data_IF_951699732688
#
_entry.id   IF_951699732688
#
_cell.length_a   1.000
_cell.length_b   1.000
_cell.length_c   1.000
_cell.angle_alpha   90.00
_cell.angle_beta   90.00
_cell.angle_gamma   90.00
#
_symmetry.space_group_name_H-M   'P 1'
#
loop_
_entity.id
_entity.type
_entity.pdbx_description
1 polymer ?
#
# COMPACT_ATOMS: atom_id res chain seq x y z
N UNK A 1 2.92 -11.03 -8.29
CA UNK A 1 3.92 -10.57 -6.90
C UNK A 1 3.74 -11.50 -6.23
N UNK A 2 5.12 -11.73 -5.25
CA UNK A 2 5.32 -12.73 -4.27
C UNK A 2 5.15 -12.17 -2.89
N UNK A 3 4.39 -11.87 -2.02
CA UNK A 3 4.59 -11.63 -0.71
C UNK A 3 5.91 -11.83 -0.16
N UNK A 4 6.70 -10.61 0.50
CA UNK A 4 8.05 -10.76 1.24
C UNK A 4 7.88 -10.76 2.51
N UNK A 5 8.92 -11.57 3.36
CA UNK A 5 9.16 -11.65 4.70
C UNK A 5 8.88 -10.45 5.47
N UNK A 6 9.03 -9.95 6.35
CA UNK A 6 8.87 -8.40 6.94
C UNK A 6 10.03 -8.21 6.98
N UNK A 7 11.12 -9.22 7.01
CA UNK A 7 12.66 -9.08 7.26
C UNK A 7 12.99 -8.79 6.29
N UNK A 8 12.52 -8.73 4.68
CA UNK A 8 13.15 -8.85 3.72
C UNK A 8 12.44 -7.67 3.28
N UNK A 9 11.68 -6.48 3.73
CA UNK A 9 10.91 -5.23 3.34
C UNK A 9 12.11 -4.88 2.46
N UNK A 10 13.20 -4.34 3.08
CA UNK A 10 14.69 -3.33 2.68
C UNK A 10 14.69 -4.02 1.29
N UNK A 11 14.38 -5.61 1.07
CA UNK A 11 15.43 -5.47 -0.28
C UNK A 11 16.51 -5.31 -0.71
N UNK A 12 17.43 -4.82 0.12
CA UNK A 12 18.71 -3.94 -0.42
C UNK A 12 18.16 -2.92 -0.66
N UNK A 13 16.95 -1.83 -0.22
CA UNK A 13 16.67 -0.69 -0.29
C UNK A 13 15.81 -0.47 1.01
N UNK A 14 17.37 0.52 1.65
CA UNK A 14 16.90 0.67 3.15
C UNK A 14 16.10 2.35 3.16
N UNK A 15 14.87 2.15 4.05
CA UNK A 15 13.60 3.35 3.84
C UNK A 15 14.71 4.70 4.15
N UNK A 16 15.81 4.78 4.34
CA UNK A 16 16.57 6.36 3.92
C UNK A 16 16.52 6.55 3.10
N UNK A 17 17.41 5.54 1.79
CA UNK A 17 17.21 5.64 0.24
C UNK A 17 15.76 6.18 -0.38
N UNK A 18 14.39 5.56 0.14
CA UNK A 18 13.09 5.89 -0.22
C UNK A 18 13.02 7.50 0.35
N UNK A 19 13.11 8.05 1.62
CA UNK A 19 12.87 9.24 2.02
C UNK A 19 14.14 10.60 0.80
N UNK A 20 15.11 10.07 0.48
CA UNK A 20 15.85 10.83 0.00
C UNK A 20 15.35 10.79 -1.58
N UNK A 21 15.01 9.96 -2.01
CA UNK A 21 14.23 9.97 -3.48
C UNK A 21 12.77 10.82 -3.10
N UNK A 22 12.18 11.09 -2.05
CA UNK A 22 11.00 12.26 -1.70
C UNK A 22 9.87 11.08 -1.59
N UNK A 23 10.47 9.61 -1.24
CA UNK A 23 9.35 9.11 -1.19
C UNK A 23 8.71 8.73 0.84
N UNK A 24 7.76 9.15 0.81
CA UNK A 24 7.32 8.72 2.26
C UNK A 24 6.31 7.52 2.34
N UNK A 25 7.01 6.01 2.89
CA UNK A 25 6.05 5.19 3.64
C UNK A 25 4.76 5.41 4.64
N UNK A 26 3.39 5.22 4.18
CA UNK A 26 2.28 6.27 4.32
C UNK A 26 1.63 4.75 5.24
N UNK A 27 1.57 3.48 4.52
CA UNK A 27 0.95 2.67 4.96
C UNK A 27 1.77 1.28 4.25
N UNK A 28 1.56 0.19 5.39
CA UNK A 28 2.10 -1.09 5.31
C UNK A 28 1.03 -2.10 5.53
N UNK A 29 0.80 -3.05 4.96
CA UNK A 29 -0.30 -3.79 5.34
C UNK A 29 0.24 -5.41 5.06
N UNK A 30 0.53 -6.04 6.85
CA UNK A 30 1.16 -7.22 6.68
C UNK A 30 -0.01 -8.17 7.01
N UNK A 31 0.62 -10.11 6.67
CA UNK A 31 -0.42 -10.82 7.14
C UNK A 31 0.10 -11.76 7.57
N UNK A 32 -0.48 -12.69 8.84
CA UNK A 32 0.21 -13.60 9.61
C UNK A 32 -1.19 -15.00 9.85
N UNK A 33 -0.19 -16.19 9.68
CA UNK A 33 -1.15 -17.26 9.89
C UNK A 33 -0.71 -18.30 10.92
N UNK A 34 -2.00 -18.53 11.78
CA UNK A 34 -1.70 -19.24 13.23
C UNK A 34 -1.89 -20.29 12.63
N UNK A 35 -1.85 -21.03 11.80
CA UNK A 35 -1.92 -22.32 11.70
C UNK A 35 -3.41 -23.26 12.33
N UNK A 36 -4.08 -22.73 12.82
CA UNK A 36 -5.08 -23.32 13.44
C UNK A 36 -6.96 -22.19 13.12
N UNK A 37 -7.73 -22.93 13.14
CA UNK A 37 -8.87 -22.44 13.18
C UNK A 37 -9.30 -21.42 14.51
N UNK A 38 -10.12 -20.28 14.44
CA UNK A 38 -10.12 -19.42 15.91
C UNK A 38 -11.99 -19.35 16.27
N UNK A 39 -12.32 -19.54 17.30
CA UNK A 39 -14.11 -19.49 17.41
C UNK A 39 -13.75 -17.75 17.36
N UNK A 40 -14.08 -17.32 16.90
CA UNK A 40 -14.27 -15.63 16.70
C UNK A 40 -15.65 -15.31 17.96
N UNK A 41 -16.37 -16.11 18.21
CA UNK A 41 -17.82 -15.80 18.85
C UNK A 41 -16.78 -15.71 20.34
N UNK A 42 -16.22 -17.07 21.15
CA UNK A 42 -15.60 -17.17 22.02
C UNK A 42 -14.78 -15.67 22.49
N UNK A 43 -14.07 -15.78 21.51
CA UNK A 43 -12.81 -14.43 21.36
C UNK A 43 -13.63 -13.21 21.29
N UNK A 44 -14.32 -13.07 20.86
CA UNK A 44 -15.44 -11.63 20.84
C UNK A 44 -15.78 -11.71 21.81
N UNK A 45 -15.98 -12.11 23.14
CA UNK A 45 -16.68 -12.16 24.69
C UNK A 45 -15.64 -11.81 25.26
N UNK A 46 -14.49 -12.87 25.42
CA UNK A 46 -13.14 -12.59 26.00
C UNK A 46 -12.36 -11.51 25.95
N UNK A 47 -12.18 -11.18 24.50
CA UNK A 47 -10.97 -9.63 24.51
C UNK A 47 -11.53 -8.47 23.89
N UNK A 48 -11.63 -7.78 24.79
CA UNK A 48 -11.73 -6.31 24.98
C UNK A 48 -11.34 -5.48 23.37
N UNK A 49 -11.25 -4.67 23.31
CA UNK A 49 -11.06 -3.80 22.14
C UNK A 49 -11.42 -4.81 20.96
N UNK A 50 -12.16 -5.14 20.48
CA UNK A 50 -12.84 -6.25 20.01
C UNK A 50 -13.91 -6.01 18.57
N UNK A 51 -14.34 -5.97 17.65
CA UNK A 51 -15.78 -5.62 16.92
C UNK A 51 -15.62 -6.77 16.22
N UNK A 52 -17.04 -7.53 16.74
CA UNK A 52 -17.58 -8.98 15.38
C UNK A 52 -18.85 -8.86 15.73
N UNK A 53 -18.91 -8.30 14.10
CA UNK A 53 -20.33 -8.43 13.39
C UNK A 53 -20.83 -9.41 12.10
N UNK A 54 -20.69 -10.57 12.28
CA UNK A 54 -20.52 -11.66 11.07
C UNK A 54 -22.02 -11.57 10.03
N UNK A 55 -22.74 -10.67 11.11
CA UNK A 55 -23.64 -10.77 9.60
C UNK A 55 -23.31 -9.57 8.64
N UNK A 56 -22.42 -8.43 8.66
CA UNK A 56 -21.54 -7.95 8.05
C UNK A 56 -20.29 -7.96 7.95
N UNK A 57 -19.46 -8.25 8.75
CA UNK A 57 -17.84 -8.71 8.33
C UNK A 57 -18.12 -9.97 8.91
N UNK A 58 -17.38 -11.01 7.94
CA UNK A 58 -16.87 -12.24 8.83
C UNK A 58 -16.07 -12.44 9.99
N UNK A 59 -14.54 -11.19 9.89
CA UNK A 59 -13.78 -11.20 10.10
C UNK A 59 -14.02 -10.50 11.83
N UNK A 60 -13.33 -11.00 12.90
CA UNK A 60 -13.42 -10.07 14.43
C UNK A 60 -12.28 -9.08 13.73
N UNK A 61 -12.22 -7.70 14.17
CA UNK A 61 -11.78 -6.61 14.31
C UNK A 61 -11.00 -6.30 15.78
N UNK A 62 -9.77 -6.77 15.93
CA UNK A 62 -9.05 -6.18 17.20
C UNK A 62 -8.51 -4.78 16.71
N UNK A 63 -8.50 -4.27 17.99
CA UNK A 63 -7.87 -2.58 17.16
C UNK A 63 -7.06 -2.59 18.88
N UNK A 64 -5.57 -2.56 18.96
CA UNK A 64 -4.86 -2.45 20.06
C UNK A 64 -4.58 -0.93 20.64
N UNK A 65 -4.90 -0.52 21.94
CA UNK A 65 -5.18 0.67 22.39
C UNK A 65 -3.97 1.65 22.37
N UNK A 66 -2.59 0.83 22.08
CA UNK A 66 -1.21 1.75 21.57
C UNK A 66 -1.12 1.95 20.35
N UNK A 67 -1.40 0.85 19.48
CA UNK A 67 -1.19 1.19 18.39
C UNK A 67 -2.41 1.67 17.00
N UNK A 68 -2.03 2.57 16.21
CA UNK A 68 -2.64 2.65 14.89
C UNK A 68 -2.89 2.25 14.09
N UNK A 69 -3.13 0.75 14.51
CA UNK A 69 -3.65 -0.51 13.20
C UNK A 69 -4.90 -1.32 13.59
N UNK A 70 -5.33 -2.05 12.76
CA UNK A 70 -6.57 -2.78 13.07
C UNK A 70 -6.07 -4.30 12.56
N UNK A 71 -6.33 -5.07 12.99
CA UNK A 71 -6.08 -6.82 12.74
C UNK A 71 -7.42 -7.37 12.79
N UNK A 72 -7.59 -7.50 11.58
CA UNK A 72 -8.51 -8.80 11.11
C UNK A 72 -8.21 -9.78 11.12
N UNK A 73 -9.55 -11.02 11.65
CA UNK A 73 -9.28 -11.97 12.13
C UNK A 73 -10.33 -13.24 11.61
N UNK A 74 -10.31 -13.68 10.31
CA UNK A 74 -11.13 -14.50 10.12
C UNK A 74 -11.05 -15.75 11.08
N UNK A 75 -11.91 -16.86 10.69
CA UNK A 75 -12.12 -17.95 11.30
C UNK A 75 -10.85 -19.18 11.07
N UNK A 76 -10.22 -18.65 9.79
CA UNK A 76 -9.62 -19.74 9.54
C UNK A 76 -8.40 -19.19 9.81
N UNK A 77 -7.88 -18.07 10.80
CA UNK A 77 -6.54 -17.91 11.08
C UNK A 77 -5.36 -17.07 10.35
N UNK A 78 -6.03 -16.53 9.41
CA UNK A 78 -4.92 -16.16 8.47
C UNK A 78 -5.46 -14.54 8.46
N UNK A 79 -4.64 -13.68 9.81
CA UNK A 79 -4.95 -12.93 10.01
C UNK A 79 -4.21 -11.72 8.90
N UNK A 80 -5.28 -10.27 8.92
CA UNK A 80 -4.41 -9.21 7.71
C UNK A 80 -4.42 -7.86 9.23
N UNK A 81 -3.24 -7.54 8.83
CA UNK A 81 -2.80 -6.04 9.70
C UNK A 81 -2.84 -5.10 8.52
N UNK A 82 -3.24 -3.80 9.09
CA UNK A 82 -3.74 -2.82 8.33
C UNK A 82 -3.33 -1.83 9.30
N UNK A 83 -3.12 -0.26 8.59
CA UNK A 83 -3.09 0.94 9.31
C UNK A 83 -1.68 0.97 10.05
N UNK A 84 -0.53 0.57 9.86
CA UNK A 84 0.51 0.30 10.05
C UNK A 84 1.42 1.28 8.90
N UNK A 85 2.37 1.99 9.65
CA UNK A 85 3.17 3.17 8.96
C UNK A 85 4.62 2.51 9.32
N UNK A 86 5.14 1.89 10.05
CA UNK A 86 5.80 1.18 9.75
C UNK A 86 6.59 -0.44 10.02
N UNK A 87 7.36 -1.04 9.67
CA UNK A 87 7.57 -2.67 9.91
C UNK A 87 7.16 -2.38 11.54
N UNK A 88 7.69 -1.98 12.30
CA UNK A 88 7.56 -1.64 13.82
C UNK A 88 6.16 -2.20 14.21
N UNK A 89 5.46 -1.07 13.81
CA UNK A 89 4.07 -0.91 14.25
C UNK A 89 3.28 -2.60 13.87
N UNK A 90 3.69 -3.10 12.82
CA UNK A 90 2.97 -4.76 12.67
C UNK A 90 3.61 -5.73 13.54
N UNK A 91 4.69 -5.72 14.15
CA UNK A 91 5.65 -6.23 14.70
C UNK A 91 5.22 -6.05 15.96
N UNK A 92 4.78 -5.08 16.90
CA UNK A 92 4.40 -4.90 18.23
C UNK A 92 2.70 -5.39 17.86
N UNK A 93 2.19 -4.51 17.77
CA UNK A 93 0.49 -4.77 17.21
C UNK A 93 0.45 -6.31 16.95
N UNK A 94 0.99 -6.70 16.16
CA UNK A 94 0.71 -8.45 16.02
C UNK A 94 1.35 -9.07 17.11
N UNK A 95 2.43 -8.85 17.95
CA UNK A 95 2.62 -8.92 19.45
C UNK A 95 1.72 -9.36 20.44
N UNK A 96 1.22 -8.01 20.60
CA UNK A 96 0.35 -7.68 21.55
C UNK A 96 -0.97 -8.68 21.14
N UNK A 97 -1.60 -8.67 19.97
CA UNK A 97 -2.77 -9.66 19.91
C UNK A 97 -2.71 -10.95 19.87
N UNK A 98 -1.43 -11.53 19.86
CA UNK A 98 -1.14 -13.14 19.82
C UNK A 98 -0.68 -13.11 21.40
N UNK A 99 0.02 -12.58 22.19
CA UNK A 99 0.14 -12.55 23.48
C UNK A 99 -1.17 -12.55 23.96
N UNK A 100 -2.32 -11.82 23.73
CA UNK A 100 -4.09 -12.20 24.51
C UNK A 100 -4.53 -13.77 24.03
N UNK A 101 -4.48 -13.47 22.52
CA UNK A 101 -4.77 -15.36 21.88
C UNK A 101 -4.16 -16.41 22.69
N UNK A 102 -2.21 -16.09 23.44
CA UNK A 102 -2.13 -17.13 24.59
C UNK A 102 -2.68 -16.99 25.62
N UNK A 103 -3.12 -15.74 26.21
CA UNK A 103 -3.74 -15.58 27.43
C UNK A 103 -5.10 -16.27 27.90
N UNK A 104 -5.87 -16.48 26.75
CA UNK A 104 -6.86 -16.77 26.61
C UNK A 104 -7.20 -18.68 26.22
N UNK A 105 -6.10 -19.30 26.06
CA UNK A 105 -5.55 -20.54 25.89
C UNK A 105 -5.32 -20.86 24.50
N UNK A 106 -5.64 -20.45 24.10
CA UNK A 106 -5.04 -20.33 22.38
C UNK A 106 -3.70 -20.53 22.36
N UNK A 107 -3.21 -21.99 21.77
CA UNK A 107 -1.88 -22.12 21.45
C UNK A 107 -1.45 -21.88 20.33
N UNK A 108 -0.34 -20.70 19.99
CA UNK A 108 -0.29 -20.27 18.78
C UNK A 108 1.70 -20.63 18.74
N UNK A 109 1.72 -21.35 17.35
CA UNK A 109 3.16 -21.75 17.10
C UNK A 109 3.97 -20.72 16.56
N UNK A 110 4.72 -19.73 17.18
CA UNK A 110 5.25 -18.35 17.08
C UNK A 110 6.55 -18.80 15.98
N UNK A 111 7.20 -19.71 15.77
CA UNK A 111 7.83 -20.04 14.90
C UNK A 111 7.44 -20.18 13.62
N UNK A 112 5.76 -20.47 13.42
CA UNK A 112 5.15 -20.33 12.13
C UNK A 112 4.44 -19.66 11.99
N UNK A 113 4.91 -18.39 12.82
CA UNK A 113 3.77 -17.13 12.52
C UNK A 113 4.75 -15.96 12.15
N UNK A 114 5.35 -16.10 11.30
CA UNK A 114 5.66 -14.67 10.25
C UNK A 114 5.20 -13.85 9.70
N UNK A 115 5.07 -12.79 9.30
CA UNK A 115 4.66 -11.40 9.26
C UNK A 115 5.24 -11.44 7.91
N UNK A 116 4.45 -11.46 6.71
CA UNK A 116 4.38 -11.43 5.06
C UNK A 116 3.87 -10.28 5.08
N UNK A 117 4.53 -9.50 4.36
CA UNK A 117 4.55 -7.66 3.81
C UNK A 117 3.57 -8.19 2.41
N UNK A 118 1.92 -7.30 2.39
CA UNK A 118 0.99 -7.54 1.31
C UNK A 118 1.28 -6.63 0.71
N UNK A 119 1.15 -5.58 0.98
CA UNK A 119 1.28 -4.04 0.03
C UNK A 119 1.98 -3.25 0.99
N UNK A 120 2.75 -1.86 0.36
CA UNK A 120 3.05 -0.93 1.04
C UNK A 120 2.97 -0.20 0.08
N UNK A 121 2.36 1.13 0.80
CA UNK A 121 1.58 2.36 -0.37
C UNK A 121 3.11 3.59 0.10
N UNK A 122 3.92 4.42 -0.58
CA UNK A 122 4.28 5.56 -0.84
C UNK A 122 3.77 6.78 -1.61
N UNK A 123 4.01 7.77 -0.88
CA UNK A 123 3.62 8.68 -0.83
C UNK A 123 4.87 9.74 -1.91
N UNK A 124 4.47 10.70 -2.91
CA UNK A 124 5.47 11.12 -3.46
C UNK A 124 4.81 13.07 -3.47
N UNK A 125 5.33 13.52 -4.41
CA UNK A 125 5.13 15.36 -4.53
C UNK A 125 6.22 15.84 -5.69
N UNK A 126 5.70 15.94 -6.91
CA UNK A 126 5.77 16.01 -8.13
C UNK A 126 5.90 18.09 -7.89
N UNK A 127 6.97 18.60 -7.53
CA UNK A 127 6.90 20.40 -7.61
C UNK A 127 6.90 21.26 -8.55
N UNK A 128 5.41 20.44 -9.39
CA UNK A 128 4.95 21.30 -10.49
C UNK A 128 3.44 20.81 -10.08
N UNK A 129 2.78 22.05 -10.85
CA UNK A 129 1.37 21.64 -11.70
C UNK A 129 0.93 21.34 -12.88
N UNK A 130 0.10 19.98 -12.40
CA UNK A 130 0.12 18.55 -13.88
C UNK A 130 -1.38 18.73 -14.90
N UNK A 131 -1.44 19.02 -15.78
CA UNK A 131 -2.25 18.96 -16.79
C UNK A 131 -2.87 17.33 -16.94
N UNK A 132 -3.68 16.65 -16.29
CA UNK A 132 -3.32 15.48 -15.85
C UNK A 132 -4.23 14.57 -18.11
N UNK A 133 -5.62 15.60 -18.11
CA UNK A 133 -5.83 15.57 -19.61
C UNK A 133 -4.53 15.21 -20.58
N UNK A 134 -3.77 16.09 -20.57
CA UNK A 134 -2.61 15.80 -21.74
C UNK A 134 -1.46 15.12 -21.21
N UNK A 135 -1.55 14.68 -20.26
CA UNK A 135 -0.82 13.47 -19.42
C UNK A 135 -1.22 12.13 -20.13
N UNK A 136 -2.50 12.12 -19.77
CA UNK A 136 -3.45 10.58 -19.94
C UNK A 136 -3.34 10.37 -21.22
N UNK A 137 -3.23 11.15 -22.06
CA UNK A 137 -3.03 10.91 -23.65
C UNK A 137 -1.77 10.48 -24.00
N UNK A 138 -0.74 10.99 -23.40
CA UNK A 138 0.19 10.61 -23.28
C UNK A 138 1.10 9.47 -23.05
N UNK A 139 0.57 8.64 -21.96
CA UNK A 139 0.19 7.27 -21.03
C UNK A 139 -0.08 6.38 -21.63
N UNK A 140 -0.89 6.87 -22.42
CA UNK A 140 -1.45 5.61 -23.73
C UNK A 140 -3.01 5.54 -22.61
N UNK A 141 -3.62 5.07 -23.49
CA UNK A 141 -5.40 4.91 -22.89
C UNK A 141 -5.65 3.59 -22.29
N UNK A 142 -4.71 2.56 -22.84
CA UNK A 142 -4.81 1.14 -22.25
C UNK A 142 -4.34 1.39 -20.42
N UNK A 143 -3.53 1.71 -20.32
CA UNK A 143 -2.61 1.36 -18.92
C UNK A 143 -3.15 3.25 -18.13
N UNK A 144 -4.29 3.76 -18.52
CA UNK A 144 -4.27 5.16 -17.92
C UNK A 144 -5.70 4.99 -17.60
N UNK A 145 -6.78 5.33 -16.21
CA UNK A 145 -8.44 5.45 -15.99
C UNK A 145 -7.81 7.07 -15.10
N UNK A 146 -8.45 7.68 -16.08
CA UNK A 146 -8.59 9.16 -15.71
C UNK A 146 -10.14 9.85 -16.07
N UNK A 147 -11.09 10.15 -15.43
CA UNK A 147 -12.22 10.82 -15.53
C UNK A 147 -12.60 11.29 -14.39
N UNK A 148 -12.16 12.62 -14.92
CA UNK A 148 -12.02 13.66 -13.38
C UNK A 148 -13.38 13.93 -12.90
N UNK A 149 -14.60 13.73 -13.11
CA UNK A 149 -16.09 14.21 -13.01
C UNK A 149 -16.20 12.73 -11.90
N UNK A 150 -15.82 11.91 -12.20
CA UNK A 150 -15.55 10.60 -11.58
C UNK A 150 -14.32 10.41 -10.03
N UNK A 151 -13.69 10.76 -10.55
CA UNK A 151 -12.57 10.83 -9.20
C UNK A 151 -11.37 12.17 -9.81
N UNK A 152 -10.97 12.70 -8.88
CA UNK A 152 -9.55 13.99 -9.18
C UNK A 152 -8.24 13.66 -9.47
N UNK A 153 -8.36 12.18 -9.70
CA UNK A 153 -6.83 11.43 -9.43
C UNK A 153 -6.66 10.93 -11.28
N UNK A 154 -5.65 10.91 -11.77
CA UNK A 154 -4.89 9.83 -12.71
C UNK A 154 -4.61 8.48 -12.02
N UNK A 155 -4.79 7.33 -12.66
CA UNK A 155 -4.83 6.16 -12.21
C UNK A 155 -4.49 5.60 -12.88
N UNK A 156 -3.06 5.39 -12.70
CA UNK A 156 -1.92 5.04 -13.58
C UNK A 156 -1.20 3.64 -13.17
N UNK A 157 -1.59 2.09 -14.32
CA UNK A 157 -1.41 1.03 -13.94
C UNK A 157 -0.90 0.24 -14.91
N UNK A 158 -0.51 -0.67 -14.94
CA UNK A 158 0.58 -1.32 -15.77
C UNK A 158 0.52 -2.55 -15.45
N UNK A 159 0.64 -3.57 -16.00
CA UNK A 159 0.19 -5.05 -15.39
C UNK A 159 1.37 -5.89 -14.40
N UNK A 160 1.11 -6.48 -13.79
CA UNK A 160 1.88 -6.96 -12.63
C UNK A 160 2.85 -5.82 -12.09
N UNK A 161 2.70 -4.43 -12.32
CA UNK A 161 3.65 -3.71 -11.75
C UNK A 161 2.50 -2.81 -10.56
N UNK A 162 3.41 -2.00 -9.20
CA UNK A 162 2.62 -0.87 -8.80
C UNK A 162 1.63 0.22 -9.31
N UNK A 163 0.77 0.20 -9.05
CA UNK A 163 0.11 1.61 -9.78
C UNK A 163 0.71 2.86 -8.90
N UNK A 164 0.32 3.59 -9.98
CA UNK A 164 0.90 4.84 -9.29
C UNK A 164 -0.65 6.38 -9.59
N UNK A 165 -0.44 6.90 -8.69
CA UNK A 165 -1.93 7.78 -8.46
C UNK A 165 -1.45 8.73 -8.41
N UNK A 166 -2.07 9.78 -9.89
CA UNK A 166 -1.37 11.18 -9.58
C UNK A 166 -2.31 12.29 -9.76
N UNK A 167 -2.05 13.49 -8.73
CA UNK A 167 -3.04 14.18 -8.76
C UNK A 167 -2.67 15.91 -9.30
N UNK A 168 -3.72 16.79 -9.84
CA UNK A 168 -3.24 17.85 -10.78
C UNK A 168 -2.27 18.96 -10.01
N UNK A 169 -2.20 18.81 -8.66
CA UNK A 169 -1.12 19.12 -7.24
C UNK A 169 0.25 18.78 -8.06
N UNK A 170 0.45 18.05 -8.20
CA UNK A 170 1.79 17.23 -7.99
C UNK A 170 2.22 15.64 -7.57
N UNK A 171 1.00 16.10 -6.13
CA UNK A 171 0.80 15.01 -5.29
C UNK A 171 0.94 13.42 -5.99
N UNK A 172 1.03 12.71 -5.40
CA UNK A 172 0.39 11.00 -5.89
C UNK A 172 1.13 10.06 -5.07
N UNK A 173 0.53 9.19 -5.44
CA UNK A 173 1.25 7.34 -4.32
C UNK A 173 1.28 6.32 -5.30
N UNK A 174 1.84 5.42 -4.70
CA UNK A 174 2.41 4.02 -5.46
C UNK A 174 1.84 3.37 -4.11
N UNK A 175 1.15 2.14 -5.13
CA UNK A 175 0.22 0.97 -4.29
C UNK A 175 0.91 0.27 -5.07
N UNK A 176 0.94 -1.42 -4.11
CA UNK A 176 0.88 -2.60 -4.77
C UNK A 176 2.60 -3.35 -4.23
N UNK A 177 2.91 -2.40 -4.15
CA UNK A 177 4.60 -2.91 -3.81
C UNK A 177 4.46 -3.59 -2.52
N UNK A 178 5.40 -4.67 -2.81
CA UNK A 178 5.17 -5.48 -1.35
C UNK A 178 7.00 -4.88 -0.83
N UNK A 179 7.39 -4.34 -1.17
CA UNK A 179 9.55 -3.97 -0.77
C UNK A 179 9.56 -2.71 -1.12
N UNK A 180 10.92 -2.06 -0.59
CA UNK A 180 11.30 -0.76 -0.72
C UNK A 180 11.69 -0.86 -1.72
N UNK A 181 12.29 -1.72 -2.70
CA UNK A 181 13.18 -1.68 -3.81
C UNK A 181 12.01 -1.87 -4.48
N UNK A 182 11.01 -2.35 -4.75
CA UNK A 182 9.81 -2.78 -6.12
C UNK A 182 9.43 -1.10 -6.06
N UNK A 183 9.48 -0.50 -4.81
CA UNK A 183 8.49 1.10 -4.42
C UNK A 183 9.42 1.74 -5.35
N UNK A 184 10.98 1.83 -4.89
CA UNK A 184 11.24 2.99 -5.45
C UNK A 184 12.02 2.96 -6.97
N UNK A 185 12.10 1.39 -7.67
CA UNK A 185 12.00 0.93 -9.22
C UNK A 185 10.82 1.66 -9.60
N UNK A 186 9.84 1.29 -9.00
CA UNK A 186 8.20 2.23 -9.80
C UNK A 186 8.24 3.66 -9.77
N UNK A 187 9.11 4.25 -8.49
CA UNK A 187 9.02 5.82 -8.69
C UNK A 187 9.37 6.24 -9.83
N UNK A 188 11.16 5.37 -10.05
CA UNK A 188 12.03 6.36 -11.02
C UNK A 188 11.48 5.56 -12.61
N UNK A 189 10.90 4.57 -12.43
CA UNK A 189 10.67 4.45 -13.81
C UNK A 189 9.29 5.27 -14.27
N UNK A 190 8.31 5.28 -13.42
CA UNK A 190 7.25 6.79 -13.98
C UNK A 190 7.24 7.61 -13.72
N UNK A 191 8.58 8.15 -13.10
CA UNK A 191 9.42 9.52 -13.10
C UNK A 191 9.70 9.70 -14.33
N UNK A 192 10.70 8.47 -15.21
CA UNK A 192 11.21 8.68 -16.44
C UNK A 192 10.04 8.90 -17.81
N UNK A 193 9.26 7.67 -17.56
CA UNK A 193 8.02 8.18 -18.24
C UNK A 193 7.28 9.33 -18.06
N UNK A 194 7.54 9.63 -17.24
CA UNK A 194 6.47 11.08 -17.16
C UNK A 194 7.34 12.48 -17.79
N UNK A 195 8.45 12.10 -17.52
CA UNK A 195 9.49 13.16 -18.24
C UNK A 195 9.66 13.12 -20.23
N UNK A 196 9.89 11.94 -20.70
CA UNK A 196 9.28 11.47 -21.57
C UNK A 196 7.68 12.17 -22.89
N UNK A 197 6.89 11.99 -21.79
CA UNK A 197 5.33 12.28 -22.38
C UNK A 197 5.53 14.07 -22.45
N UNK A 198 5.82 14.27 -21.43
CA UNK A 198 5.85 15.78 -21.10
C UNK A 198 7.13 16.58 -22.18
N UNK A 199 7.72 15.82 -22.73
CA UNK A 199 8.94 16.69 -23.70
C UNK A 199 8.19 16.54 -25.17
N UNK A 200 7.17 15.03 -25.15
CA UNK A 200 6.83 15.12 -26.58
C UNK A 200 5.23 16.24 -26.36
N UNK A 201 5.00 16.46 -25.19
CA UNK A 201 3.80 17.73 -25.78
C UNK A 201 4.54 18.78 -25.91
N UNK A 202 5.49 19.01 -25.15
CA UNK A 202 5.98 20.37 -25.15
C UNK A 202 6.60 20.45 -26.49
N UNK A 203 7.30 19.31 -27.51
CA UNK A 203 7.60 19.08 -28.73
C UNK A 203 6.83 20.04 -29.71
N UNK A 204 5.39 19.03 -29.73
CA UNK A 204 4.36 18.75 -30.35
C UNK A 204 3.59 20.53 -30.56
N UNK A 205 3.29 20.87 -29.54
CA UNK A 205 2.87 22.83 -28.97
C UNK A 205 4.15 23.43 -29.85
N UNK A 206 5.14 23.59 -29.73
CA UNK A 206 6.26 24.33 -30.56
C UNK A 206 6.28 23.92 -31.97
N UNK A 207 5.80 22.63 -32.65
CA UNK A 207 5.67 22.85 -34.30
C UNK A 207 3.88 23.32 -34.26
N UNK A 208 3.24 23.15 -33.31
CA UNK A 208 1.57 24.02 -34.03
C UNK A 208 2.00 25.33 -34.12
N UNK A 209 2.55 26.54 -32.94
CA UNK A 209 2.51 27.71 -33.64
C UNK A 209 3.76 28.02 -34.70
N UNK A 210 4.20 27.34 -35.12
CA UNK A 210 5.70 27.42 -36.11
C UNK A 210 4.84 27.68 -37.56
N UNK A 211 3.42 26.81 -37.95
CA UNK A 211 2.18 27.31 -38.61
C UNK A 211 1.32 28.28 -39.21
N UNK A 212 1.77 28.92 -38.17
CA UNK A 212 0.41 30.12 -38.28
C UNK A 212 1.10 31.68 -38.70
N UNK A 213 2.25 31.60 -39.46
CA UNK A 213 3.12 32.98 -40.01
C UNK A 213 3.33 32.90 -41.72
#
# INVERSE_FOLDING_TARGET
>A
MTNVRITEIENGVPLQQLNQAGIEVVNIVGSLRLERELDLEELADDLEHTSYHPETYSSLIFRPPEHNISILTPRSGKLAIVGAKSPQDLLEGADVFLKKLESLGVQINKEASEILVQNIVGKFELDEELDLSVISLGFGLESVEYEPEQFPGLIYKKDDEPTVMLFRTGKGTITGANSYRELLSRYHSFRDELADVKEHIDSSNSQSIGQEK
#
